data_IF_567757690761
#
_entry.id   IF_567757690761
#
_cell.length_a   1.000
_cell.length_b   1.000
_cell.length_c   1.000
_cell.angle_alpha   90.00
_cell.angle_beta   90.00
_cell.angle_gamma   90.00
#
_symmetry.space_group_name_H-M   'P 1'
#
loop_
_entity.id
_entity.type
_entity.pdbx_description
1 polymer ?
#
# COMPACT_ATOMS: atom_id res chain seq x y z
N UNK A 1 -2.27 15.80 4.48
CA UNK A 1 -1.38 14.75 4.71
C UNK A 1 -1.20 13.78 3.18
N UNK A 2 0.03 12.97 3.02
CA UNK A 2 0.65 12.39 2.05
C UNK A 2 0.91 10.82 2.54
N UNK A 3 0.49 10.09 2.19
CA UNK A 3 -0.12 8.65 2.71
C UNK A 3 0.71 8.18 1.60
N UNK A 4 1.59 6.86 2.27
CA UNK A 4 2.24 6.23 0.87
C UNK A 4 1.80 4.50 1.18
N UNK A 5 1.10 3.71 0.44
CA UNK A 5 0.23 2.54 0.37
C UNK A 5 1.52 1.55 -0.52
N UNK A 6 1.52 0.59 -0.12
CA UNK A 6 2.59 -0.55 -0.10
C UNK A 6 2.37 -1.78 -0.29
N UNK A 7 1.89 -2.65 -1.24
CA UNK A 7 1.37 -4.09 -1.25
C UNK A 7 2.50 -4.92 -1.49
N UNK A 8 3.35 -5.65 -0.77
CA UNK A 8 4.74 -5.95 -0.84
C UNK A 8 4.68 -7.43 -1.67
N UNK A 9 5.36 -7.30 -2.48
CA UNK A 9 6.00 -9.01 -3.22
C UNK A 9 7.43 -8.62 -3.92
N UNK A 10 7.85 -9.70 -4.29
CA UNK A 10 9.40 -10.18 -4.48
C UNK A 10 9.48 -10.01 -5.91
N UNK A 11 8.25 -10.54 -6.88
CA UNK A 11 8.56 -10.33 -8.27
C UNK A 11 7.92 -8.60 -8.48
N UNK A 12 6.67 -8.28 -7.86
CA UNK A 12 6.08 -6.99 -8.11
C UNK A 12 5.98 -6.38 -6.49
N UNK A 13 6.20 -5.56 -6.36
CA UNK A 13 5.86 -4.31 -5.14
C UNK A 13 4.72 -3.47 -5.43
N UNK A 14 3.83 -3.15 -5.49
CA UNK A 14 2.86 -2.43 -5.59
C UNK A 14 3.02 -0.99 -4.71
N UNK A 15 2.82 0.39 -5.03
CA UNK A 15 3.04 1.55 -4.75
C UNK A 15 1.95 2.67 -4.94
N UNK A 16 1.44 3.13 -4.23
CA UNK A 16 0.90 3.99 -4.35
C UNK A 16 0.23 5.10 -3.22
N UNK A 17 0.60 6.56 -3.59
CA UNK A 17 0.47 7.64 -2.44
C UNK A 17 -0.99 7.86 -2.95
N UNK A 18 -1.73 8.59 -1.74
CA UNK A 18 -2.96 8.92 -2.04
C UNK A 18 -2.66 10.15 -1.05
N UNK A 19 -3.12 11.86 -1.41
CA UNK A 19 -2.98 12.65 -0.71
C UNK A 19 -4.08 13.19 -0.23
N UNK A 20 -4.49 13.72 1.27
CA UNK A 20 -5.63 14.06 2.52
C UNK A 20 -5.74 15.01 2.24
N UNK A 21 -6.74 15.86 1.39
CA UNK A 21 -7.03 17.71 1.73
C UNK A 21 -8.64 17.57 2.24
N UNK A 22 -8.81 17.69 3.17
CA UNK A 22 -10.04 17.88 3.91
C UNK A 22 -10.48 16.30 4.17
N UNK A 23 -11.81 16.31 3.03
CA UNK A 23 -12.68 14.98 3.08
C UNK A 23 -12.46 14.26 1.53
N UNK A 24 -11.15 14.73 0.74
CA UNK A 24 -11.71 14.63 -0.66
C UNK A 24 -9.64 13.90 -0.86
N UNK A 25 -9.52 12.61 -1.36
CA UNK A 25 -8.43 11.81 -1.11
C UNK A 25 -8.20 11.88 -3.07
N UNK A 26 -6.79 12.21 -3.52
CA UNK A 26 -6.38 12.57 -4.63
C UNK A 26 -5.04 11.65 -5.07
N UNK A 27 -4.96 10.96 -6.22
CA UNK A 27 -4.10 10.15 -6.01
C UNK A 27 -2.90 10.59 -6.90
N UNK A 28 -1.43 10.84 -6.11
CA UNK A 28 -0.24 10.77 -6.57
C UNK A 28 0.61 10.23 -6.95
N UNK A 29 1.72 9.84 -7.31
CA UNK A 29 2.79 9.02 -7.98
C UNK A 29 2.16 7.98 -7.11
N UNK A 30 1.97 6.69 -8.25
CA UNK A 30 1.28 5.21 -8.22
C UNK A 30 2.77 4.40 -9.10
N UNK A 31 2.37 2.82 -9.11
CA UNK A 31 3.51 2.21 -9.79
C UNK A 31 3.34 0.78 -9.34
N UNK A 32 4.63 -0.18 -10.17
CA UNK A 32 4.81 -1.22 -9.55
C UNK A 32 6.77 -0.76 -9.55
N UNK A 33 7.21 -1.22 -8.52
CA UNK A 33 8.99 -1.82 -8.71
C UNK A 33 8.55 -3.37 -9.23
N UNK A 34 9.26 -3.73 -10.23
CA UNK A 34 9.52 -4.85 -10.43
C UNK A 34 10.76 -5.59 -10.61
N UNK A 35 10.60 -6.53 -10.13
CA UNK A 35 12.36 -7.33 -10.51
C UNK A 35 12.17 -8.92 -11.57
N UNK A 36 13.05 -8.89 -11.82
CA UNK A 36 13.47 -10.20 -12.69
C UNK A 36 13.81 -11.37 -12.31
N UNK A 37 12.32 -11.85 -12.50
CA UNK A 37 12.84 -13.88 -11.92
C UNK A 37 13.73 -14.29 -12.21
N UNK A 38 14.46 -13.97 -12.95
CA UNK A 38 15.71 -15.31 -12.79
C UNK A 38 17.12 -14.55 -12.45
N UNK A 39 16.80 -13.41 -11.62
CA UNK A 39 17.85 -12.47 -10.45
C UNK A 39 17.90 -13.62 -9.39
N UNK A 40 19.15 -13.44 -8.60
CA UNK A 40 19.26 -13.82 -7.06
C UNK A 40 18.17 -12.73 -5.88
N UNK A 41 17.98 -13.69 -5.24
CA UNK A 41 16.79 -13.19 -4.31
C UNK A 41 17.31 -11.76 -3.46
N UNK A 42 18.62 -11.86 -3.30
CA UNK A 42 19.79 -10.48 -2.47
C UNK A 42 19.36 -9.13 -3.90
N UNK A 43 19.30 -9.72 -5.07
CA UNK A 43 19.62 -8.07 -5.65
C UNK A 43 18.25 -8.12 -5.89
N UNK A 44 17.62 -8.74 -5.96
CA UNK A 44 15.70 -8.19 -6.60
C UNK A 44 15.31 -7.51 -4.99
N UNK A 45 16.04 -7.91 -3.56
CA UNK A 45 15.28 -7.29 -2.39
C UNK A 45 16.15 -5.75 -2.09
N UNK A 46 17.71 -5.57 -3.11
CA UNK A 46 18.21 -4.66 -2.71
C UNK A 46 17.67 -3.86 -3.94
N UNK A 47 17.08 -4.33 -5.05
CA UNK A 47 16.66 -3.43 -6.47
C UNK A 47 14.94 -2.39 -5.21
N UNK A 48 14.32 -3.52 -4.53
CA UNK A 48 13.19 -3.09 -4.27
C UNK A 48 13.79 -2.04 -3.14
N UNK A 49 14.71 -2.75 -2.50
CA UNK A 49 14.75 -1.20 -0.89
C UNK A 49 15.46 0.37 -1.94
N UNK A 50 16.69 0.25 -2.86
CA UNK A 50 16.77 1.24 -3.76
C UNK A 50 15.78 2.56 -4.25
N UNK A 51 14.65 1.35 -4.72
CA UNK A 51 13.39 2.19 -5.43
C UNK A 51 12.79 2.98 -4.67
N UNK A 52 12.39 1.93 -3.53
CA UNK A 52 11.54 2.88 -2.58
C UNK A 52 11.76 3.39 -2.09
N UNK A 53 13.52 3.40 -1.27
CA UNK A 53 13.85 4.78 -0.53
C UNK A 53 14.27 5.34 -1.37
N UNK A 54 14.21 5.98 -3.17
CA UNK A 54 14.31 6.74 -3.72
C UNK A 54 12.65 7.76 -4.28
N UNK A 55 11.67 6.57 -3.93
CA UNK A 55 10.29 6.87 -3.99
C UNK A 55 10.10 7.82 -2.54
N UNK A 56 10.01 7.45 -1.30
CA UNK A 56 9.98 7.82 -0.28
C UNK A 56 10.81 9.37 0.06
N UNK A 57 11.88 9.31 -0.64
CA UNK A 57 12.71 10.91 -0.36
C UNK A 57 12.22 12.01 -1.22
N UNK A 58 11.72 11.42 -2.13
CA UNK A 58 10.81 12.42 -3.96
C UNK A 58 9.30 12.76 -3.27
N UNK A 59 8.55 11.50 -2.81
CA UNK A 59 7.02 11.68 -2.56
C UNK A 59 6.68 12.58 -1.13
N UNK A 60 7.95 11.80 -0.16
CA UNK A 60 8.39 12.57 1.22
C UNK A 60 6.27 12.61 2.23
N UNK A 61 6.54 10.95 1.97
CA UNK A 61 4.66 10.55 2.47
C UNK A 61 5.05 11.41 4.23
N UNK A 62 3.74 11.44 4.85
CA UNK A 62 3.95 11.58 6.01
C UNK A 62 3.82 10.33 7.13
N UNK A 63 3.19 9.17 6.01
CA UNK A 63 2.89 7.94 7.05
C UNK A 63 3.35 6.96 5.55
N UNK A 64 3.76 5.33 6.14
CA UNK A 64 3.36 4.68 4.83
C UNK A 64 2.37 3.40 5.42
N UNK A 65 1.84 2.83 4.86
CA UNK A 65 0.69 2.17 5.06
C UNK A 65 0.90 0.90 4.29
N UNK A 66 1.21 0.17 4.64
CA UNK A 66 1.16 -1.38 4.38
C UNK A 66 0.40 -2.64 4.66
N UNK A 67 0.33 -3.55 3.86
CA UNK A 67 -0.22 -5.07 4.06
C UNK A 67 0.75 -5.88 4.88
N UNK A 68 -0.74 -6.30 6.30
CA UNK A 68 -0.49 -7.07 7.15
C UNK A 68 -0.17 -8.77 6.67
N UNK A 69 1.25 -9.27 6.38
CA UNK A 69 0.77 -11.16 6.08
C UNK A 69 -0.20 -11.45 6.82
N UNK A 70 -0.72 -12.14 6.36
CA UNK A 70 -1.57 -13.56 6.35
C UNK A 70 -1.52 -14.66 5.95
N UNK A 71 -0.84 -15.59 6.62
CA UNK A 71 -0.27 -16.91 6.23
C UNK A 71 -1.19 -17.70 6.00
N UNK A 72 -1.09 -17.95 4.39
CA UNK A 72 -2.12 -18.73 3.31
C UNK A 72 -1.01 -19.71 3.27
N UNK A 73 -1.66 -20.87 3.29
CA UNK A 73 -1.26 -22.22 2.59
C UNK A 73 0.10 -22.91 1.95
N UNK A 74 0.87 -21.57 1.40
CA UNK A 74 2.18 -21.68 0.81
C UNK A 74 3.35 -21.11 1.08
N UNK A 75 3.95 -21.97 2.39
CA UNK A 75 5.68 -21.24 2.99
C UNK A 75 6.15 -20.90 2.46
N UNK A 76 6.64 -21.37 1.15
CA UNK A 76 7.82 -20.81 0.32
C UNK A 76 7.26 -19.40 -0.01
N UNK A 77 6.00 -18.97 -1.09
CA UNK A 77 5.60 -17.85 -1.08
C UNK A 77 5.50 -16.87 0.19
N UNK A 78 4.85 -17.30 1.50
CA UNK A 78 5.19 -16.24 2.71
C UNK A 78 6.24 -16.51 2.66
N UNK A 79 7.75 -17.00 2.74
CA UNK A 79 9.10 -16.67 3.14
C UNK A 79 9.52 -15.02 2.13
N UNK A 80 9.59 -15.76 0.38
CA UNK A 80 9.75 -14.34 -0.22
C UNK A 80 8.82 -13.07 0.06
N UNK A 81 7.62 -13.07 0.22
CA UNK A 81 6.63 -11.89 0.32
C UNK A 81 7.41 -11.04 1.64
N UNK A 82 7.80 -12.07 3.05
CA UNK A 82 8.38 -11.65 3.98
C UNK A 82 9.03 -11.00 4.37
N UNK A 83 10.21 -11.72 3.06
CA UNK A 83 11.34 -10.80 3.23
C UNK A 83 11.20 -9.74 1.88
N UNK A 84 10.79 -9.39 1.06
CA UNK A 84 10.41 -8.32 0.20
C UNK A 84 9.71 -7.23 1.22
N UNK A 85 8.62 -7.52 2.02
CA UNK A 85 8.02 -7.18 2.89
C UNK A 85 8.97 -6.02 4.20
N UNK A 86 10.13 -7.02 4.90
CA UNK A 86 11.00 -6.49 5.76
C UNK A 86 12.08 -5.70 5.02
N UNK A 87 12.29 -6.01 3.68
CA UNK A 87 12.59 -4.75 3.31
C UNK A 87 12.17 -3.02 3.00
N UNK A 88 10.52 -3.36 2.82
CA UNK A 88 9.66 -1.99 2.33
C UNK A 88 9.81 -1.30 3.95
N UNK A 89 9.29 -1.79 5.31
CA UNK A 89 9.77 -1.84 6.40
C UNK A 89 10.84 -1.30 6.87
N UNK A 90 12.30 -1.79 6.49
CA UNK A 90 13.51 -1.18 6.71
C UNK A 90 13.28 0.46 5.86
N UNK A 91 13.01 0.35 4.75
CA UNK A 91 13.25 1.47 3.83
C UNK A 91 12.82 2.87 4.53
N UNK A 92 11.33 2.18 5.38
CA UNK A 92 10.36 3.52 5.45
C UNK A 92 11.08 4.00 7.01
N UNK A 93 11.78 2.76 7.55
CA UNK A 93 12.33 3.31 8.73
C UNK A 93 13.46 3.87 8.83
N UNK A 94 14.08 3.88 8.08
CA UNK A 94 16.08 4.43 7.47
C UNK A 94 15.33 6.26 7.40
N UNK A 95 14.01 6.05 6.36
CA UNK A 95 13.66 7.44 6.18
C UNK A 95 12.59 8.26 7.16
N UNK A 96 12.67 7.69 8.63
CA UNK A 96 11.68 7.88 9.60
C UNK A 96 10.34 8.40 9.27
N UNK A 97 10.07 7.27 8.12
CA UNK A 97 8.01 7.35 7.80
C UNK A 97 7.45 6.51 8.83
N UNK A 98 6.54 6.73 9.78
CA UNK A 98 5.88 5.86 10.78
C UNK A 98 4.85 4.68 9.74
N UNK A 99 5.28 3.82 10.13
CA UNK A 99 4.38 2.66 9.34
C UNK A 99 3.23 2.21 9.90
N UNK A 100 1.77 1.97 9.25
CA UNK A 100 0.95 1.04 9.65
C UNK A 100 0.53 0.47 8.84
N UNK A 101 -0.31 -0.84 9.48
CA UNK A 101 -0.26 -1.98 9.25
C UNK A 101 -1.95 -2.51 8.79
N UNK A 102 -2.09 -2.65 7.95
CA UNK A 102 -3.50 -3.43 7.42
C UNK A 102 -3.78 -4.84 6.92
N UNK A 103 -4.66 -5.40 7.69
CA UNK A 103 -5.64 -6.71 6.73
C UNK A 103 -5.65 -6.58 5.56
N UNK A 104 -5.93 -7.71 5.00
CA UNK A 104 -6.93 -7.71 3.70
C UNK A 104 -8.09 -7.66 4.29
N UNK A 105 -8.49 -8.04 5.33
CA UNK A 105 -10.22 -8.14 6.15
C UNK A 105 -10.61 -6.58 5.97
N UNK A 106 -9.13 -5.91 6.48
CA UNK A 106 -9.67 -4.28 6.87
C UNK A 106 -9.63 -3.53 5.72
N UNK A 107 -8.64 -3.69 4.83
CA UNK A 107 -9.02 -3.27 3.28
C UNK A 107 -10.24 -3.26 2.62
N UNK A 108 -10.79 -4.47 2.54
CA UNK A 108 -11.78 -5.00 1.95
C UNK A 108 -13.28 -4.18 2.67
N UNK A 109 -12.93 -4.13 4.07
CA UNK A 109 -14.15 -3.80 4.70
C UNK A 109 -14.29 -2.03 4.91
N UNK A 110 -12.91 -1.32 4.78
CA UNK A 110 -12.94 0.15 4.52
C UNK A 110 -13.43 0.61 3.60
N UNK A 111 -12.72 -0.46 2.01
CA UNK A 111 -13.53 0.27 0.84
C UNK A 111 -14.95 0.33 0.63
N UNK A 112 -15.35 -0.93 1.07
CA UNK A 112 -16.80 -2.06 0.64
C UNK A 112 -17.75 -1.61 1.71
N UNK A 113 -17.37 -1.47 2.69
CA UNK A 113 -18.03 -2.12 3.73
C UNK A 113 -18.34 -3.54 4.53
N UNK A 114 -18.06 -4.01 3.54
CA UNK A 114 -17.70 -5.95 3.49
C UNK A 114 -16.61 -6.38 3.18
N UNK A 115 -16.33 -7.71 4.26
CA UNK A 115 -15.07 -8.25 4.74
C UNK A 115 -15.06 -9.45 3.56
N UNK A 116 -16.37 -9.61 2.80
CA UNK A 116 -15.55 -11.09 1.84
C UNK A 116 -15.92 -10.15 0.06
N UNK A 117 -15.63 -8.96 0.14
CA UNK A 117 -15.80 -7.85 -1.36
C UNK A 117 -14.26 -9.09 -2.20
N UNK A 118 -14.44 -9.10 -3.20
CA UNK A 118 -14.09 -9.50 -4.57
C UNK A 118 -12.61 -8.63 -5.10
N UNK A 119 -12.21 -9.13 -5.77
CA UNK A 119 -10.44 -8.33 -6.37
C UNK A 119 -10.88 -7.19 -6.86
N UNK A 120 -12.12 -7.53 -8.13
CA UNK A 120 -13.02 -6.57 -8.77
C UNK A 120 -13.73 -5.75 -8.18
N UNK A 121 -14.11 -5.51 -7.12
CA UNK A 121 -15.29 -4.82 -6.46
C UNK A 121 -14.31 -3.74 -5.63
N UNK A 122 -13.12 -3.88 -5.04
CA UNK A 122 -11.87 -3.31 -4.41
C UNK A 122 -11.27 -2.37 -5.48
N UNK A 123 -11.17 -3.15 -6.62
CA UNK A 123 -10.75 -2.07 -7.68
C UNK A 123 -11.52 -0.99 -8.54
N UNK A 124 -12.88 -1.50 -8.03
CA UNK A 124 -13.82 -0.41 -8.84
C UNK A 124 -13.74 0.56 -7.59
N UNK A 125 -14.17 0.52 -6.39
CA UNK A 125 -13.78 1.59 -5.61
C UNK A 125 -12.77 2.31 -5.17
N UNK A 126 -11.49 1.39 -5.54
CA UNK A 126 -10.16 2.77 -5.64
C UNK A 126 -10.30 3.97 -6.77
N UNK A 127 -10.89 3.15 -7.93
CA UNK A 127 -11.19 4.18 -9.34
C UNK A 127 -12.43 5.29 -8.82
N UNK A 128 -13.53 4.72 -8.62
CA UNK A 128 -14.34 5.80 -7.78
C UNK A 128 -13.96 6.64 -6.55
N UNK A 129 -13.25 6.08 -5.31
CA UNK A 129 -12.97 7.02 -4.54
C UNK A 129 -12.25 8.22 -4.94
N UNK A 130 -11.19 7.95 -6.18
CA UNK A 130 -9.73 8.54 -6.22
C UNK A 130 -10.14 9.58 -7.51
N UNK A 131 -11.40 9.20 -8.35
CA UNK A 131 -11.74 9.53 -9.58
C UNK A 131 -11.26 9.48 -10.44
N UNK A 132 -10.79 8.17 -11.02
CA UNK A 132 -9.87 7.96 -11.90
C UNK A 132 -10.75 7.59 -13.46
N UNK A 133 -9.62 7.50 -14.36
CA UNK A 133 -10.71 7.75 -15.38
C UNK A 133 -11.04 5.92 -15.64
N UNK A 134 -9.90 5.43 -15.49
CA UNK A 134 -9.72 3.68 -15.59
C UNK A 134 -9.08 2.81 -14.27
N UNK A 135 -9.48 1.26 -13.99
CA UNK A 135 -8.96 0.99 -12.91
C UNK A 135 -7.38 0.93 -13.24
N UNK A 136 -6.68 1.08 -12.25
CA UNK A 136 -5.46 1.18 -12.03
C UNK A 136 -4.71 -0.55 -12.07
N UNK A 137 -4.05 -0.17 -13.47
CA UNK A 137 -2.84 -1.48 -13.74
C UNK A 137 -1.82 -1.47 -13.59
N UNK A 138 -0.86 -2.26 -12.86
CA UNK A 138 -1.46 -3.52 -12.85
C UNK A 138 -1.86 -3.94 -11.09
N UNK A 139 -2.31 -5.17 -10.74
CA UNK A 139 -3.36 -5.13 -10.03
C UNK A 139 -2.62 -4.56 -8.92
N UNK A 140 -1.53 -5.16 -8.01
CA UNK A 140 -0.61 -4.70 -7.35
C UNK A 140 -0.65 -2.71 -7.24
N UNK A 141 -0.40 -1.98 -8.26
CA UNK A 141 -0.75 -0.69 -8.16
C UNK A 141 -2.04 -0.41 -7.62
N UNK A 142 -3.11 -1.31 -7.45
CA UNK A 142 -4.91 -0.88 -7.12
C UNK A 142 -4.50 -1.17 -5.85
N UNK A 143 -4.19 -2.50 -5.73
CA UNK A 143 -3.62 -3.09 -3.93
C UNK A 143 -3.01 -1.98 -2.79
N UNK A 144 -2.00 -1.27 -3.44
CA UNK A 144 -1.44 -0.35 -2.75
C UNK A 144 -2.34 1.12 -2.13
N UNK A 145 -2.46 1.34 -3.45
CA UNK A 145 -3.60 2.11 -3.09
C UNK A 145 -5.03 2.25 -2.70
N UNK A 146 -5.07 1.13 -2.32
CA UNK A 146 -6.75 0.39 -1.52
C UNK A 146 -6.79 0.72 -0.39
N UNK A 147 -4.64 0.07 0.13
CA UNK A 147 -4.52 -0.17 1.39
C UNK A 147 -4.23 1.57 2.16
N UNK A 148 -3.63 2.62 0.92
CA UNK A 148 -3.37 4.05 1.59
C UNK A 148 -5.15 4.34 1.83
N UNK A 149 -5.83 4.01 0.93
CA UNK A 149 -7.19 4.78 1.04
C UNK A 149 -7.80 4.30 2.58
N UNK A 150 -7.34 3.04 3.24
CA UNK A 150 -7.55 2.41 4.40
C UNK A 150 -7.38 3.37 5.50
N UNK A 151 -5.83 3.59 5.23
CA UNK A 151 -5.19 4.86 6.25
C UNK A 151 -6.22 6.61 5.94
N UNK A 152 -6.18 6.31 5.03
CA UNK A 152 -6.97 7.94 5.38
C UNK A 152 -8.42 7.84 5.95
N UNK A 153 -9.64 6.52 5.55
CA UNK A 153 -10.58 6.53 6.36
C UNK A 153 -10.23 6.52 7.97
N UNK A 154 -9.62 5.72 8.26
CA UNK A 154 -9.51 5.57 9.66
C UNK A 154 -8.67 6.67 10.35
N UNK A 155 -7.85 7.60 9.66
CA UNK A 155 -7.43 9.06 10.25
C UNK A 155 -8.96 9.74 10.43
N UNK A 156 -9.21 9.41 9.84
CA UNK A 156 -10.84 10.85 9.07
C UNK A 156 -11.41 10.02 10.67
N UNK A 157 -11.75 9.08 10.60
CA UNK A 157 -12.92 8.19 11.55
C UNK A 157 -12.14 8.72 13.52
N UNK A 158 -10.87 9.07 13.38
CA UNK A 158 -10.31 8.92 14.73
C UNK A 158 -10.56 10.44 15.16
N UNK A 159 -10.35 11.76 14.05
CA UNK A 159 -10.05 12.85 13.98
C UNK A 159 -12.09 13.63 14.14
N UNK A 160 -13.07 12.61 13.69
CA UNK A 160 -14.64 12.84 14.27
C UNK A 160 -14.65 12.28 15.82
N UNK A 161 -14.22 11.41 16.36
CA UNK A 161 -13.88 10.82 17.71
C UNK A 161 -13.35 12.18 18.45
N UNK A 162 -12.26 12.99 18.34
CA UNK A 162 -11.62 13.61 19.24
C UNK A 162 -12.89 15.00 19.00
N UNK A 163 -13.32 15.42 17.81
CA UNK A 163 -14.58 16.59 17.96
C UNK A 163 -15.50 16.28 18.73
N UNK A 164 -15.91 14.67 19.13
CA UNK A 164 -17.09 15.04 20.44
C UNK A 164 -17.07 15.04 21.34
N UNK A 165 -15.82 15.62 22.43
CA UNK A 165 -15.63 15.37 23.92
C UNK A 165 -15.00 17.28 23.94
#
# INVERSE_FOLDING_TARGET
>A
MKILGIDPGTATTGYGVVEVDGSRLKVGACGCILTPAKQDQAKRLAHIFDELDRIIKKEKPDVMAIEKLFFINNIKTAMTVGEARGVCLLSAEKNKTPIFEYTPLQVKQSLTGYGKAEKSQIQMMVKMILKLKEIPKPDDMADALAIAITHAHGCGQAQMREKKY
#
